data_IF_403836686267
#
_entry.id   IF_403836686267
#
_cell.length_a   1.000
_cell.length_b   1.000
_cell.length_c   1.000
_cell.angle_alpha   90.00
_cell.angle_beta   90.00
_cell.angle_gamma   90.00
#
_symmetry.space_group_name_H-M   'P 1'
#
loop_
_entity.id
_entity.type
_entity.pdbx_description
1 polymer ?
#
# COMPACT_ATOMS: atom_id res chain seq x y z
N UNK A 1 6.43 28.63 21.56
CA UNK A 1 6.20 27.39 21.23
C UNK A 1 5.34 27.12 20.29
N UNK A 2 5.30 26.76 19.14
CA UNK A 2 3.91 26.12 18.07
C UNK A 2 4.08 24.70 18.24
N UNK A 3 2.89 24.67 19.01
CA UNK A 3 2.35 23.22 18.72
C UNK A 3 1.49 23.31 17.86
N UNK A 4 1.18 23.61 16.52
CA UNK A 4 0.76 23.46 15.54
C UNK A 4 1.01 22.57 14.89
N UNK A 5 -0.55 21.43 15.14
CA UNK A 5 -0.60 20.43 14.30
C UNK A 5 -0.66 20.55 12.75
N UNK A 6 0.74 19.88 12.06
CA UNK A 6 0.24 19.90 10.22
C UNK A 6 -1.22 19.63 9.75
N UNK A 7 -1.88 20.74 9.13
CA UNK A 7 -3.40 20.08 8.80
C UNK A 7 -3.06 18.79 8.11
N UNK A 8 -2.01 19.12 6.98
CA UNK A 8 -2.04 17.46 6.35
C UNK A 8 -1.76 15.82 6.54
N UNK A 9 -0.97 16.93 8.06
CA UNK A 9 -0.72 15.49 8.99
C UNK A 9 -1.71 14.66 9.65
N UNK A 10 -2.72 16.17 9.90
CA UNK A 10 -4.21 15.55 10.59
C UNK A 10 -5.03 14.95 9.41
N UNK A 11 -4.60 15.10 8.03
CA UNK A 11 -5.33 14.64 7.08
C UNK A 11 -5.38 13.44 7.17
N UNK A 12 -4.21 13.18 6.91
CA UNK A 12 -3.82 11.80 6.57
C UNK A 12 -4.14 10.86 7.38
N UNK A 13 -3.48 11.42 9.12
CA UNK A 13 -4.01 10.36 10.34
C UNK A 13 -5.66 10.12 10.01
N UNK A 14 -6.66 11.32 10.00
CA UNK A 14 -7.93 11.00 10.11
C UNK A 14 -8.56 10.16 8.93
N UNK A 15 -7.29 9.88 7.77
CA UNK A 15 -7.92 9.09 6.48
C UNK A 15 -7.57 7.48 6.92
N UNK A 16 -6.50 7.27 7.75
CA UNK A 16 -6.23 6.20 8.30
C UNK A 16 -7.25 5.64 9.37
N UNK A 17 -7.34 6.46 10.26
CA UNK A 17 -8.08 6.10 11.13
C UNK A 17 -9.71 5.55 10.91
N UNK A 18 -10.27 6.00 9.61
CA UNK A 18 -11.34 5.54 8.92
C UNK A 18 -10.78 4.18 8.35
N UNK A 19 -10.17 4.49 7.53
CA UNK A 19 -10.02 2.88 6.84
C UNK A 19 -9.66 1.56 8.47
N UNK A 20 -8.86 1.93 9.30
CA UNK A 20 -8.91 1.41 10.56
C UNK A 20 -10.79 0.78 10.92
N UNK A 21 -11.06 1.77 10.87
CA UNK A 21 -12.73 1.92 11.77
C UNK A 21 -13.39 1.13 10.35
N UNK A 22 -12.96 0.38 9.51
CA UNK A 22 -14.17 -0.17 8.58
C UNK A 22 -14.75 0.66 7.51
N UNK A 23 -14.96 1.86 7.45
CA UNK A 23 -15.32 2.87 7.01
C UNK A 23 -15.48 2.73 4.97
N UNK A 24 -16.30 3.35 4.55
CA UNK A 24 -16.54 3.19 2.67
C UNK A 24 -15.08 3.69 2.93
N UNK A 25 -14.44 3.26 2.09
CA UNK A 25 -13.10 2.70 1.27
C UNK A 25 -13.18 4.46 0.01
N UNK A 26 -14.35 4.29 -0.98
CA UNK A 26 -14.47 5.63 -1.24
C UNK A 26 -14.20 7.27 -1.24
N UNK A 27 -14.83 7.73 0.57
CA UNK A 27 -13.77 8.93 0.47
C UNK A 27 -12.91 8.95 1.31
N UNK A 28 -12.32 7.96 1.24
CA UNK A 28 -10.74 7.47 2.12
C UNK A 28 -10.12 7.82 0.85
N UNK A 29 -10.07 7.19 0.19
CA UNK A 29 -9.80 7.25 -1.71
C UNK A 29 -9.48 9.00 -1.52
N UNK A 30 -10.60 9.52 -1.47
CA UNK A 30 -10.23 10.96 -1.84
C UNK A 30 -9.58 11.72 -1.38
N UNK A 31 -9.94 11.54 0.14
CA UNK A 31 -8.96 11.89 1.16
C UNK A 31 -7.80 12.02 0.81
N UNK A 32 -6.89 10.61 0.23
CA UNK A 32 -5.41 10.50 0.00
C UNK A 32 -5.05 11.29 -1.58
N UNK A 33 -6.17 11.23 -2.23
CA UNK A 33 -5.93 12.42 -3.43
C UNK A 33 -6.03 13.48 -3.42
N UNK A 34 -6.87 14.13 -2.31
CA UNK A 34 -6.20 15.84 -2.24
C UNK A 34 -5.34 15.71 -1.19
N UNK A 35 -4.55 14.89 -0.37
CA UNK A 35 -3.25 15.00 -0.15
C UNK A 35 -2.19 15.15 -0.93
N UNK A 36 -1.88 14.27 -1.81
CA UNK A 36 -1.06 14.33 -2.90
C UNK A 36 -1.07 15.32 -4.35
N UNK A 37 -2.18 16.14 -3.82
CA UNK A 37 -2.29 16.95 -4.67
C UNK A 37 -1.92 18.34 -4.04
N UNK A 38 -1.93 18.29 -2.65
CA UNK A 38 -1.06 19.29 -2.27
C UNK A 38 0.08 19.33 -2.00
N UNK A 39 0.77 18.24 -2.06
CA UNK A 39 1.88 17.17 -1.46
C UNK A 39 2.33 16.31 -2.65
N UNK A 40 2.85 16.31 -3.52
CA UNK A 40 2.73 15.77 -4.40
C UNK A 40 3.73 14.32 -4.13
N UNK A 41 4.83 14.13 -3.46
CA UNK A 41 6.01 13.51 -3.16
C UNK A 41 5.68 12.99 -1.79
N UNK A 42 4.48 13.01 -1.05
CA UNK A 42 4.02 12.38 0.09
C UNK A 42 3.96 10.55 -0.27
N UNK A 43 5.18 10.15 0.29
CA UNK A 43 5.18 8.83 0.18
C UNK A 43 4.00 8.20 0.53
N UNK A 44 3.78 8.08 2.18
CA UNK A 44 3.02 7.74 3.17
C UNK A 44 1.21 7.85 2.18
N UNK A 45 1.41 8.73 1.34
CA UNK A 45 -0.48 9.24 0.56
C UNK A 45 -0.36 7.74 -0.12
N UNK A 46 0.91 8.44 -1.40
CA UNK A 46 0.76 7.42 -2.48
C UNK A 46 0.29 5.92 -2.02
N UNK A 47 1.43 5.46 -1.46
CA UNK A 47 1.36 3.71 -0.89
C UNK A 47 -0.02 3.45 -0.14
N UNK A 48 -0.20 4.44 0.58
CA UNK A 48 -1.98 4.03 1.35
C UNK A 48 -2.94 4.12 -0.05
N UNK A 49 -2.84 5.10 -0.71
CA UNK A 49 -3.86 5.30 -2.06
C UNK A 49 -3.68 4.08 -2.92
N UNK A 50 -2.06 3.34 -3.01
CA UNK A 50 -2.20 2.04 -3.93
C UNK A 50 -2.76 0.96 -3.37
N UNK A 51 -2.85 0.59 -2.16
CA UNK A 51 -3.72 -0.38 -1.88
C UNK A 51 -4.54 -0.32 -1.31
N UNK A 52 -5.99 0.99 -1.09
CA UNK A 52 -7.15 1.40 -1.33
C UNK A 52 -7.44 0.96 -2.96
N UNK A 53 -7.04 1.39 -3.55
CA UNK A 53 -7.54 1.19 -5.24
C UNK A 53 -7.50 -0.46 -5.53
N UNK A 54 -6.15 -0.93 -4.80
CA UNK A 54 -5.85 -2.60 -5.10
C UNK A 54 -7.12 -3.26 -4.43
N UNK A 55 -7.93 -2.69 -3.25
CA UNK A 55 -9.11 -2.84 -2.33
C UNK A 55 -10.20 -2.86 -2.93
N UNK A 56 -10.03 -1.86 -4.06
CA UNK A 56 -11.40 -1.53 -4.72
C UNK A 56 -11.37 -1.74 -6.42
N UNK A 57 -10.30 -2.73 -7.06
CA UNK A 57 -9.91 -3.27 -8.27
C UNK A 57 -9.90 -2.16 -9.14
N UNK A 58 -9.48 -1.16 -8.69
CA UNK A 58 -8.92 -0.10 -9.66
C UNK A 58 -7.76 -0.01 -10.04
N UNK A 59 -7.07 -1.33 -10.72
CA UNK A 59 -6.04 -1.93 -11.05
C UNK A 59 -4.97 -0.85 -11.79
N UNK A 60 -5.52 -0.24 -12.27
CA UNK A 60 -4.46 0.97 -13.01
C UNK A 60 -4.27 1.88 -12.86
N UNK A 61 -5.10 2.49 -11.30
CA UNK A 61 -4.91 3.64 -10.80
C UNK A 61 -4.05 2.79 -9.42
N UNK A 62 -4.28 1.84 -8.98
CA UNK A 62 -3.23 1.18 -8.19
C UNK A 62 -2.06 1.21 -8.52
N UNK A 63 -1.89 0.77 -9.80
CA UNK A 63 -0.38 0.34 -10.41
C UNK A 63 0.46 1.74 -10.59
N UNK A 64 -0.35 3.13 -10.77
CA UNK A 64 0.26 4.17 -11.26
C UNK A 64 0.52 5.08 -10.06
N UNK A 65 -0.48 4.33 -8.79
CA UNK A 65 0.17 4.61 -7.53
C UNK A 65 1.32 4.23 -6.25
N UNK A 66 1.25 2.47 -7.06
CA UNK A 66 2.63 1.90 -6.59
C UNK A 66 3.47 2.33 -6.64
N UNK A 67 3.97 2.82 -8.26
CA UNK A 67 4.71 3.10 -9.06
C UNK A 67 5.38 4.21 -8.56
N UNK A 68 4.80 5.27 -8.26
CA UNK A 68 4.97 6.50 -7.47
C UNK A 68 5.50 6.07 -6.37
N UNK A 69 5.06 5.53 -5.39
CA UNK A 69 5.41 5.46 -4.28
C UNK A 69 6.65 4.93 -4.12
N UNK A 70 6.85 3.77 -4.93
CA UNK A 70 8.27 3.03 -4.94
C UNK A 70 8.92 3.78 -5.83
N UNK A 71 9.19 4.58 -6.81
CA UNK A 71 10.01 5.69 -7.10
C UNK A 71 10.37 6.55 -6.02
N UNK A 72 9.48 6.94 -4.97
CA UNK A 72 9.86 8.05 -3.79
C UNK A 72 10.57 7.27 -2.83
N UNK A 73 9.85 5.98 -2.41
CA UNK A 73 10.95 4.93 -1.36
C UNK A 73 11.11 3.70 -2.42
N UNK A 74 12.12 3.57 -2.69
CA UNK A 74 12.32 2.04 -3.44
C UNK A 74 13.09 0.96 -1.99
N UNK A 75 13.02 1.44 -0.90
CA UNK A 75 13.18 0.43 0.09
C UNK A 75 12.46 0.03 0.84
N UNK A 76 11.30 0.56 0.31
CA UNK A 76 10.11 0.00 1.45
C UNK A 76 9.18 -0.68 1.09
N UNK A 77 9.26 -2.15 1.85
CA UNK A 77 8.70 -3.11 1.93
C UNK A 77 7.28 -3.48 1.30
N UNK A 78 6.18 -2.25 1.57
CA UNK A 78 4.93 -2.24 1.69
C UNK A 78 4.53 -1.80 0.63
N UNK A 79 5.18 -0.61 -0.03
CA UNK A 79 5.02 -0.34 -1.36
C UNK A 79 5.71 -1.19 -2.72
N UNK A 80 6.43 -2.20 -2.58
CA UNK A 80 7.04 -3.05 -3.01
C UNK A 80 5.91 -3.99 -3.31
N UNK A 81 5.29 -4.09 -2.19
CA UNK A 81 4.35 -5.55 -2.34
C UNK A 81 3.18 -5.04 -3.24
N UNK A 82 2.80 -3.70 -2.80
CA UNK A 82 1.44 -2.99 -3.48
C UNK A 82 1.89 -2.68 -4.92
N UNK A 83 3.02 -2.88 -5.46
CA UNK A 83 3.27 -2.98 -6.40
C UNK A 83 3.15 -4.26 -7.56
N UNK A 84 4.28 -4.99 -6.41
CA UNK A 84 3.78 -7.04 -7.28
C UNK A 84 2.28 -6.92 -7.33
N UNK A 85 1.54 -6.64 -6.26
CA UNK A 85 -0.14 -6.83 -6.48
C UNK A 85 -0.44 -6.73 -7.88
N UNK A 86 -0.07 -5.20 -8.27
CA UNK A 86 -0.96 -4.33 -8.92
C UNK A 86 -0.11 -5.09 -10.45
N UNK A 87 0.93 -5.00 -10.47
CA UNK A 87 1.41 -5.82 -11.52
C UNK A 87 1.18 -7.43 -11.66
N UNK A 88 0.93 -8.05 -11.16
CA UNK A 88 -0.31 -9.30 -10.91
C UNK A 88 -1.55 -9.20 -12.00
N UNK A 89 -2.45 -7.70 -11.39
CA UNK A 89 -3.44 -7.67 -11.55
C UNK A 89 -3.49 -6.76 -13.21
N UNK A 90 -2.74 -6.28 -12.96
CA UNK A 90 -2.74 -6.05 -14.87
C UNK A 90 -2.18 -6.56 -15.87
N UNK A 91 -1.42 -7.65 -15.71
CA UNK A 91 -0.73 -8.68 -16.68
C UNK A 91 0.45 -8.22 -16.47
N UNK A 92 1.10 -7.39 -16.10
CA UNK A 92 2.55 -7.04 -16.26
C UNK A 92 3.65 -7.31 -15.95
N UNK A 93 4.72 -7.39 -16.45
CA UNK A 93 5.70 -8.37 -15.89
C UNK A 93 6.70 -7.90 -14.88
N UNK A 94 7.84 -8.04 -14.16
CA UNK A 94 8.80 -7.55 -13.46
C UNK A 94 8.51 -7.82 -11.94
N UNK A 95 7.36 -9.28 -11.33
CA UNK A 95 7.27 -9.27 -10.08
C UNK A 95 8.12 -10.03 -9.26
N UNK A 96 8.86 -11.11 -10.33
CA UNK A 96 10.17 -11.02 -9.56
C UNK A 96 11.17 -10.68 -8.63
N UNK A 97 11.36 -9.86 -9.39
CA UNK A 97 12.61 -8.90 -8.42
C UNK A 97 11.74 -8.20 -7.47
N UNK A 98 10.92 -7.73 -7.39
CA UNK A 98 10.15 -7.03 -6.21
C UNK A 98 10.27 -8.15 -5.12
N UNK A 99 9.49 -9.50 -5.19
CA UNK A 99 8.85 -10.46 -4.43
C UNK A 99 10.37 -10.77 -3.47
N UNK A 100 11.78 -11.01 -4.35
CA UNK A 100 12.95 -11.12 -4.02
C UNK A 100 13.43 -10.31 -2.98
N UNK A 101 13.33 -9.05 -3.55
CA UNK A 101 14.07 -7.66 -2.62
C UNK A 101 12.99 -8.16 -1.30
N UNK A 102 11.77 -8.12 -1.45
CA UNK A 102 10.78 -8.05 -0.62
C UNK A 102 11.82 -9.58 0.72
N UNK A 103 11.32 -10.44 0.13
CA UNK A 103 12.48 -11.55 1.15
C UNK A 103 13.61 -11.14 1.41
N UNK A 104 14.14 -10.41 0.82
CA UNK A 104 16.19 -10.27 1.67
C UNK A 104 15.41 -9.63 2.62
N UNK A 105 14.79 -8.38 2.63
CA UNK A 105 14.24 -7.51 3.74
C UNK A 105 13.24 -7.76 4.90
N UNK A 106 12.62 -8.93 4.51
CA UNK A 106 12.02 -9.37 5.41
C UNK A 106 12.78 -10.82 6.55
N UNK A 107 13.46 -11.56 5.59
CA UNK A 107 15.42 -12.05 6.16
C UNK A 107 15.81 -10.94 7.68
N UNK A 108 16.46 -9.79 6.78
CA UNK A 108 16.53 -9.00 7.82
C UNK A 108 16.20 -8.37 8.82
N UNK A 109 15.03 -7.94 9.00
CA UNK A 109 14.35 -7.02 9.63
C UNK A 109 13.02 -8.14 10.48
N UNK A 110 13.11 -8.62 11.08
CA UNK A 110 11.73 -9.41 11.42
C UNK A 110 10.99 -8.75 11.81
N UNK A 111 10.27 -7.13 12.30
CA UNK A 111 9.26 -6.70 11.93
C UNK A 111 8.71 -6.23 10.42
N UNK A 112 9.54 -6.26 9.76
CA UNK A 112 9.15 -6.40 8.00
C UNK A 112 8.28 -6.98 8.18
N UNK A 113 8.57 -8.49 7.94
CA UNK A 113 7.60 -9.68 7.86
C UNK A 113 6.42 -10.16 8.74
N UNK A 114 6.80 -9.08 10.05
CA UNK A 114 5.54 -9.21 10.51
C UNK A 114 4.09 -7.71 10.07
N UNK A 115 5.02 -6.81 10.31
CA UNK A 115 4.33 -5.72 9.48
C UNK A 115 3.16 -6.27 7.81
N UNK A 116 4.29 -6.72 7.01
CA UNK A 116 3.55 -6.87 5.45
C UNK A 116 2.65 -8.75 6.16
N UNK A 117 2.58 -9.64 6.85
CA UNK A 117 1.49 -10.55 7.38
C UNK A 117 0.65 -9.88 7.71
N UNK A 118 0.33 -8.56 9.00
CA UNK A 118 -0.68 -8.20 9.24
C UNK A 118 -1.59 -7.18 8.06
N UNK A 119 -0.52 -6.89 6.79
CA UNK A 119 -1.22 -6.18 5.69
C UNK A 119 -2.03 -7.22 4.66
N UNK A 120 -1.11 -8.76 4.66
CA UNK A 120 -2.30 -9.70 3.73
C UNK A 120 -3.03 -10.19 4.94
N UNK A 121 -3.54 -10.17 5.82
CA UNK A 121 -4.58 -10.73 6.83
C UNK A 121 -5.49 -9.71 6.76
N UNK A 122 -5.28 -8.31 6.73
CA UNK A 122 -6.38 -7.26 6.44
C UNK A 122 -7.12 -7.13 5.39
N UNK A 123 -5.68 -7.47 4.16
CA UNK A 123 -6.73 -7.35 2.93
C UNK A 123 -7.32 -8.64 2.55
N UNK A 124 -6.94 -9.97 3.32
CA UNK A 124 -7.72 -11.27 2.67
C UNK A 124 -9.02 -11.10 3.74
N UNK A 125 -8.89 -10.20 4.95
CA UNK A 125 -10.10 -9.91 5.55
C UNK A 125 -11.65 -9.22 4.93
N UNK A 126 -10.67 -8.11 3.91
CA UNK A 126 -11.65 -7.59 3.25
C UNK A 126 -12.32 -7.77 1.76
N UNK A 127 -11.30 -8.67 1.55
CA UNK A 127 -11.33 -9.18 0.24
C UNK A 127 -10.90 -10.71 -0.06
N UNK A 128 -12.01 -11.86 0.64
CA UNK A 128 -11.30 -13.23 1.16
C UNK A 128 -11.24 -13.71 -0.36
N UNK A 129 -11.51 -13.12 -1.58
CA UNK A 129 -11.24 -14.25 -2.91
C UNK A 129 -10.65 -12.74 -3.69
N UNK A 130 -8.89 -13.02 -3.03
CA UNK A 130 -7.87 -12.14 -3.57
C UNK A 130 -7.27 -13.27 -4.28
N UNK A 131 -6.91 -13.46 -5.44
CA UNK A 131 -6.42 -14.21 -5.99
C UNK A 131 -4.23 -13.90 -6.28
N UNK A 132 -4.35 -12.30 -6.42
CA UNK A 132 -3.08 -12.01 -6.59
C UNK A 132 -2.79 -12.07 -4.80
N UNK A 133 -3.24 -11.90 -3.79
CA UNK A 133 -2.76 -11.78 -2.95
C UNK A 133 -2.42 -13.08 -2.46
N UNK A 134 -2.99 -13.89 -2.39
CA UNK A 134 -3.23 -15.53 -2.41
C UNK A 134 -1.61 -15.67 -2.67
N UNK A 135 -0.87 -15.81 -3.82
CA UNK A 135 -0.04 -15.64 -4.59
C UNK A 135 0.98 -15.12 -4.25
N UNK A 136 1.07 -13.91 -3.66
CA UNK A 136 1.94 -13.01 -3.21
C UNK A 136 2.28 -13.52 -1.90
N UNK A 137 1.29 -14.31 -1.01
CA UNK A 137 1.52 -14.50 0.33
C UNK A 137 2.23 -16.17 0.22
N UNK A 138 2.09 -17.22 -0.49
CA UNK A 138 2.84 -17.90 -0.55
C UNK A 138 4.48 -17.74 -1.42
N UNK A 139 4.30 -17.20 -2.02
CA UNK A 139 6.00 -16.79 -2.77
C UNK A 139 6.38 -16.37 -1.60
N UNK A 140 6.09 -15.12 -0.48
CA UNK A 140 6.76 -14.50 0.65
C UNK A 140 6.94 -15.50 1.86
N UNK A 141 6.31 -16.78 1.55
CA UNK A 141 6.12 -17.65 2.65
C UNK A 141 5.82 -17.08 4.14
N UNK A 142 4.28 -16.53 3.74
CA UNK A 142 3.34 -16.07 5.07
C UNK A 142 2.20 -17.03 5.19
#
# INVERSE_FOLDING_TARGET
MNNEINPIEEDFNAALSRYKAGQDLIPIVQDFQKIIQQIPNHFAAWTCLSWLQLLLKNNEEALSAARQAVRLNQQDPQARMNLSLALLATNNKGVRDHIELIKKMSMMTPDVKSELKESVEDGLSRNPDWPELTKVKQWLDF
#
